data_IF_004406085739
#
_entry.id   IF_004406085739
#
_cell.length_a   1.000
_cell.length_b   1.000
_cell.length_c   1.000
_cell.angle_alpha   90.00
_cell.angle_beta   90.00
_cell.angle_gamma   90.00
#
_symmetry.space_group_name_H-M   'P 1'
#
loop_
_entity.id
_entity.type
_entity.pdbx_description
1 polymer ?
#
# COMPACT_ATOMS: atom_id res chain seq x y z
N UNK A 1 27.09 26.18 -24.40
CA UNK A 1 27.40 25.68 -23.56
C UNK A 1 26.08 25.43 -22.56
N UNK A 2 25.97 24.14 -23.22
CA UNK A 2 24.46 23.03 -22.83
C UNK A 2 25.50 22.63 -21.39
N UNK A 3 24.47 23.33 -20.19
CA UNK A 3 24.62 22.84 -18.91
C UNK A 3 23.84 21.73 -18.42
N UNK A 4 24.75 20.65 -18.73
CA UNK A 4 23.68 19.13 -17.87
C UNK A 4 23.63 19.27 -16.88
N UNK A 5 22.62 19.54 -15.72
CA UNK A 5 22.38 19.33 -14.87
C UNK A 5 22.30 17.64 -14.43
N UNK A 6 23.08 16.84 -13.80
CA UNK A 6 23.39 15.51 -13.44
C UNK A 6 22.18 16.03 -12.01
N UNK A 7 21.36 14.99 -11.77
CA UNK A 7 20.70 14.72 -10.91
C UNK A 7 21.80 14.57 -9.75
N UNK A 8 21.44 15.30 -8.54
CA UNK A 8 22.11 15.27 -7.41
C UNK A 8 21.75 14.01 -6.64
N UNK A 9 20.97 13.13 -6.69
CA UNK A 9 20.09 11.69 -6.24
C UNK A 9 20.96 10.80 -7.10
N UNK A 10 21.62 9.45 -6.53
CA UNK A 10 21.39 8.06 -7.43
C UNK A 10 20.40 7.47 -7.47
N UNK A 11 20.05 7.26 -9.26
CA UNK A 11 19.12 6.47 -9.29
C UNK A 11 19.44 5.04 -9.45
N UNK A 12 18.72 4.13 -9.46
CA UNK A 12 18.87 2.65 -8.92
C UNK A 12 17.50 1.68 -10.46
N UNK A 13 18.09 1.27 -11.41
CA UNK A 13 17.45 0.44 -12.05
C UNK A 13 16.74 -0.84 -10.68
N UNK A 14 15.70 -1.67 -11.20
CA UNK A 14 15.23 -2.59 -10.70
C UNK A 14 16.29 -3.87 -10.58
N UNK A 15 17.39 -4.02 -10.93
CA UNK A 15 18.09 -4.88 -11.00
C UNK A 15 19.18 -4.68 -9.92
N UNK A 16 19.42 -3.06 -9.84
CA UNK A 16 20.51 -2.64 -8.85
C UNK A 16 19.87 -3.03 -7.60
N UNK A 17 18.33 -2.64 -7.62
CA UNK A 17 17.84 -2.57 -6.09
C UNK A 17 18.00 -4.15 -5.67
N UNK A 18 17.71 -5.37 -6.30
CA UNK A 18 17.61 -6.53 -6.16
C UNK A 18 18.71 -7.02 -5.55
N UNK A 19 19.99 -6.36 -6.24
CA UNK A 19 21.44 -6.71 -5.75
C UNK A 19 21.81 -5.89 -4.47
N UNK A 20 20.90 -4.95 -4.33
CA UNK A 20 21.30 -4.42 -2.92
C UNK A 20 21.33 -5.36 -1.12
N UNK A 21 22.00 -5.53 -0.51
CA UNK A 21 22.51 -6.33 0.45
C UNK A 21 21.16 -6.08 1.50
N UNK A 22 20.00 -7.07 2.46
CA UNK A 22 19.61 -6.70 3.00
C UNK A 22 19.55 -5.99 4.25
N UNK A 23 19.07 -4.83 4.49
CA UNK A 23 19.87 -4.08 6.43
C UNK A 23 19.16 -5.35 7.26
N UNK A 24 20.44 -5.08 8.27
CA UNK A 24 20.55 -6.00 9.23
C UNK A 24 19.20 -5.44 9.95
N UNK A 25 18.81 -4.95 10.46
CA UNK A 25 17.87 -4.39 11.35
C UNK A 25 16.42 -3.87 10.87
N UNK A 26 16.16 -4.54 10.01
CA UNK A 26 14.84 -4.85 8.95
C UNK A 26 14.45 -3.59 8.49
N UNK A 27 15.19 -2.97 8.22
CA UNK A 27 14.92 -1.18 7.41
C UNK A 27 13.97 -2.08 5.98
N UNK A 28 12.89 -1.61 6.09
CA UNK A 28 12.21 -1.40 4.44
C UNK A 28 13.14 -0.79 3.29
N UNK A 29 13.28 -1.43 2.23
CA UNK A 29 13.76 -0.67 1.19
C UNK A 29 12.64 -0.66 0.07
N UNK A 30 12.33 0.02 -0.94
CA UNK A 30 11.73 0.55 -1.58
C UNK A 30 11.84 1.30 -2.81
N UNK A 31 11.48 1.13 -4.09
CA UNK A 31 12.27 1.97 -5.14
C UNK A 31 10.98 2.72 -5.69
N UNK A 32 11.04 3.67 -5.95
CA UNK A 32 10.03 4.51 -6.42
C UNK A 32 11.09 5.44 -7.89
N UNK A 33 10.08 5.31 -9.22
CA UNK A 33 11.24 5.57 -9.99
C UNK A 33 12.92 5.72 -10.27
N UNK A 34 13.47 4.80 -9.97
CA UNK A 34 14.45 4.82 -9.70
C UNK A 34 15.20 5.17 -8.33
N UNK A 35 14.19 5.84 -7.22
CA UNK A 35 15.04 6.61 -6.17
C UNK A 35 14.71 5.65 -5.05
N UNK A 36 15.53 5.07 -4.36
CA UNK A 36 15.80 4.73 -3.11
C UNK A 36 15.28 5.06 -2.47
N UNK A 37 14.03 4.39 -1.36
CA UNK A 37 13.49 5.27 -0.17
C UNK A 37 13.85 3.70 1.15
N UNK A 38 13.83 4.33 2.47
CA UNK A 38 14.44 3.61 3.21
C UNK A 38 12.66 4.24 4.62
N UNK A 39 12.53 3.29 5.06
CA UNK A 39 11.45 2.89 6.47
C UNK A 39 11.97 2.13 7.25
N UNK A 40 11.98 3.06 8.87
CA UNK A 40 12.30 1.56 9.77
C UNK A 40 11.44 0.71 9.74
N UNK A 41 11.58 -0.03 10.34
CA UNK A 41 10.74 -1.23 11.15
C UNK A 41 9.65 -0.96 11.66
N UNK A 42 8.38 -1.63 11.33
CA UNK A 42 7.25 -1.79 11.62
C UNK A 42 7.55 -1.71 13.82
N UNK A 43 6.46 -0.49 14.42
CA UNK A 43 6.65 -0.64 15.78
C UNK A 43 5.46 -1.41 16.37
N UNK A 44 5.00 -1.82 17.44
CA UNK A 44 4.08 -2.50 17.82
C UNK A 44 2.42 -2.03 17.54
N UNK A 45 2.26 -0.64 17.81
CA UNK A 45 1.18 -0.05 17.35
C UNK A 45 0.52 -0.30 15.67
N UNK A 46 1.65 -0.35 14.75
CA UNK A 46 1.90 -0.60 13.50
C UNK A 46 0.84 -2.38 13.17
N UNK A 47 1.82 -3.31 14.25
CA UNK A 47 1.06 -4.46 13.87
C UNK A 47 -0.02 -4.88 14.44
N UNK A 48 -0.06 -4.17 15.65
CA UNK A 48 -1.64 -4.19 16.36
C UNK A 48 -2.96 -4.09 15.49
N UNK A 49 -2.60 -2.59 14.88
CA UNK A 49 -3.63 -2.54 13.58
C UNK A 49 -3.53 -3.21 12.56
N UNK A 50 -2.45 -3.43 11.83
CA UNK A 50 -2.00 -4.36 10.76
C UNK A 50 -3.08 -5.44 11.28
N UNK A 51 -2.72 -6.64 12.19
CA UNK A 51 -3.56 -7.69 12.73
C UNK A 51 -5.38 -7.17 12.63
N UNK A 52 -5.61 -5.89 13.49
CA UNK A 52 -6.76 -6.22 13.40
C UNK A 52 -7.45 -5.73 12.30
N UNK A 53 -6.97 -4.97 11.30
CA UNK A 53 -7.37 -4.36 9.84
C UNK A 53 -7.59 -5.68 8.94
N UNK A 54 -6.10 -6.82 9.00
CA UNK A 54 -6.18 -7.51 8.08
C UNK A 54 -7.51 -8.63 8.82
N UNK A 55 -7.93 -9.15 9.67
CA UNK A 55 -8.61 -9.69 10.51
C UNK A 55 -10.19 -9.41 10.35
N UNK A 56 -10.48 -8.27 10.05
CA UNK A 56 -11.60 -7.75 9.94
C UNK A 56 -12.21 -7.31 8.26
N UNK A 57 -10.93 -7.08 7.83
CA UNK A 57 -11.45 -7.13 5.86
C UNK A 57 -11.48 -8.35 6.15
N UNK A 58 -10.47 -9.55 6.27
CA UNK A 58 -11.18 -10.98 5.97
C UNK A 58 -12.69 -11.32 6.50
N UNK A 59 -12.97 -11.07 7.36
CA UNK A 59 -14.37 -11.21 7.97
C UNK A 59 -15.05 -10.57 6.99
N UNK A 60 -15.15 -9.26 6.53
CA UNK A 60 -15.69 -8.62 5.87
C UNK A 60 -16.49 -9.34 4.06
N UNK A 61 -15.11 -9.52 3.71
CA UNK A 61 -15.34 -10.32 2.27
C UNK A 61 -15.57 -11.62 2.76
N UNK A 62 -15.20 -12.27 3.51
CA UNK A 62 -16.17 -13.59 3.59
C UNK A 62 -17.63 -13.38 3.69
N UNK A 63 -18.14 -12.75 4.63
CA UNK A 63 -19.74 -12.28 4.50
C UNK A 63 -20.42 -11.92 3.66
N UNK A 64 -19.64 -11.00 2.85
CA UNK A 64 -20.08 -10.69 1.20
C UNK A 64 -19.52 -11.43 0.18
N UNK A 65 -19.20 -12.52 0.37
CA UNK A 65 -19.05 -13.49 -0.81
C UNK A 65 -17.85 -13.10 -1.61
N UNK A 66 -16.71 -12.20 -1.54
CA UNK A 66 -16.39 -11.43 -2.03
C UNK A 66 -14.82 -12.81 -2.13
N UNK A 67 -14.39 -12.96 -3.26
CA UNK A 67 -13.40 -13.55 -4.09
C UNK A 67 -11.99 -12.61 -4.17
N UNK A 68 -11.01 -13.31 -3.88
CA UNK A 68 -9.47 -13.00 -4.62
C UNK A 68 -8.59 -13.28 -3.30
N UNK A 69 -7.53 -12.69 -2.88
CA UNK A 69 -6.61 -12.62 -1.73
C UNK A 69 -6.05 -11.79 -0.99
N UNK A 70 -6.03 -11.26 -0.07
CA UNK A 70 -5.08 -10.53 0.64
C UNK A 70 -3.88 -10.84 0.85
N UNK A 71 -2.83 -10.37 0.71
CA UNK A 71 -1.65 -10.11 0.42
C UNK A 71 -1.23 -9.15 1.58
N UNK A 72 -0.02 -9.63 2.23
CA UNK A 72 0.61 -8.85 3.12
C UNK A 72 1.65 -9.39 3.03
N UNK A 73 2.91 -8.85 4.22
CA UNK A 73 4.24 -8.32 4.36
C UNK A 73 5.20 -8.97 3.38
N UNK A 74 5.86 -8.43 2.26
CA UNK A 74 7.13 -8.44 1.08
C UNK A 74 6.27 -9.08 0.29
N UNK A 75 5.02 -8.78 -0.27
CA UNK A 75 4.35 -9.02 -1.53
C UNK A 75 4.03 -7.94 -1.78
N UNK A 76 4.76 -7.45 -2.90
CA UNK A 76 5.14 -6.14 -3.81
C UNK A 76 4.39 -6.06 -5.22
N UNK A 77 4.14 -4.69 -5.20
CA UNK A 77 4.03 -4.96 -6.94
C UNK A 77 5.19 -3.51 -7.54
N UNK A 78 5.24 -3.83 -8.57
CA UNK A 78 6.86 -3.48 -9.54
C UNK A 78 6.32 -3.63 -10.74
N UNK A 79 7.40 -2.58 -11.38
CA UNK A 79 7.20 -2.53 -12.75
C UNK A 79 8.29 -3.09 -13.24
N UNK A 80 9.05 -3.66 -14.50
CA UNK A 80 10.00 -4.23 -14.91
C UNK A 80 11.49 -3.15 -14.95
N UNK A 81 11.28 -1.90 -15.20
CA UNK A 81 11.94 -0.77 -14.78
C UNK A 81 12.83 -0.30 -13.54
N UNK A 82 11.97 0.27 -12.71
CA UNK A 82 12.35 0.96 -11.67
C UNK A 82 11.79 1.32 -10.35
N UNK A 83 10.68 0.86 -10.22
CA UNK A 83 9.63 0.63 -9.57
C UNK A 83 9.22 -0.60 -8.78
N UNK A 84 9.54 -0.94 -6.73
CA UNK A 84 9.08 -1.95 -6.31
C UNK A 84 8.65 -1.47 -5.11
N UNK A 85 7.27 -1.57 -4.70
CA UNK A 85 6.46 -1.08 -3.56
C UNK A 85 6.02 -2.18 -3.04
N UNK A 86 6.60 -2.41 -1.43
CA UNK A 86 5.82 -3.67 -0.72
C UNK A 86 4.67 -2.81 0.16
N UNK A 87 3.38 -2.64 -0.13
CA UNK A 87 2.30 -2.21 0.97
C UNK A 87 2.57 -2.92 2.19
N UNK A 88 1.68 -2.77 3.04
CA UNK A 88 1.53 -3.05 4.25
C UNK A 88 -0.12 -4.64 4.30
N UNK A 89 -0.39 -3.97 2.86
CA UNK A 89 -1.64 -4.80 2.97
C UNK A 89 -2.19 -5.01 1.41
N UNK A 90 -2.40 -5.59 0.51
CA UNK A 90 -3.20 -5.37 -0.85
C UNK A 90 -4.07 -6.67 -1.08
N UNK A 91 -5.29 -6.02 -1.40
CA UNK A 91 -6.62 -7.09 -1.91
C UNK A 91 -6.16 -7.00 -3.65
N UNK A 92 -6.11 -8.31 -4.40
CA UNK A 92 -6.12 -8.50 -5.31
C UNK A 92 -6.94 -9.67 -5.80
N UNK A 93 -8.35 -9.17 -6.57
CA UNK A 93 -9.20 -10.42 -7.32
C UNK A 93 -9.02 -11.07 -7.78
N UNK A 94 -9.55 -12.21 -8.07
CA UNK A 94 -9.94 -13.40 -9.28
C UNK A 94 -9.23 -12.97 -10.62
N UNK A 95 -10.33 -11.56 -10.67
CA UNK A 95 -10.45 -11.02 -12.07
C UNK A 95 -8.95 -10.32 -12.26
N UNK A 96 -8.32 -9.54 -11.63
CA UNK A 96 -6.89 -8.77 -11.73
C UNK A 96 -6.03 -10.23 -11.74
N UNK A 97 -5.98 -11.32 -10.50
CA UNK A 97 -5.25 -12.35 -10.75
C UNK A 97 -5.25 -12.52 -12.06
N UNK A 98 -6.29 -12.88 -13.05
CA UNK A 98 -6.17 -13.71 -13.95
C UNK A 98 -5.62 -12.90 -15.41
N UNK A 99 -5.96 -11.50 -15.05
CA UNK A 99 -5.03 -10.61 -15.71
C UNK A 99 -3.60 -10.00 -15.72
N UNK A 100 -2.82 -10.79 -14.35
CA UNK A 100 -1.61 -10.65 -14.19
C UNK A 100 -0.68 -11.45 -14.60
N UNK A 101 0.28 -11.34 -15.14
CA UNK A 101 1.42 -12.55 -15.32
C UNK A 101 1.93 -13.70 -14.16
N UNK A 102 1.67 -14.42 -13.93
CA UNK A 102 2.46 -15.25 -13.12
C UNK A 102 3.82 -15.10 -12.58
N UNK A 103 4.10 -14.60 -11.00
CA UNK A 103 4.66 -14.12 -10.66
C UNK A 103 5.12 -12.74 -10.82
N UNK A 104 4.57 -11.88 -11.74
CA UNK A 104 4.48 -10.76 -11.72
C UNK A 104 3.81 -9.82 -11.79
N UNK A 105 3.31 -9.15 -10.36
CA UNK A 105 2.03 -8.56 -9.80
C UNK A 105 2.46 -6.79 -10.10
N UNK A 106 2.32 -5.96 -11.38
CA UNK A 106 2.27 -4.99 -11.23
C UNK A 106 1.22 -4.04 -10.56
N UNK A 107 0.11 -4.31 -10.24
CA UNK A 107 -0.70 -3.36 -9.32
C UNK A 107 -1.36 -4.44 -8.83
N UNK A 108 -2.74 -4.08 -7.79
CA UNK A 108 -3.52 -4.52 -7.03
C UNK A 108 -4.78 -3.90 -6.73
N UNK A 109 -6.17 -4.10 -6.11
CA UNK A 109 -7.37 -3.34 -6.31
C UNK A 109 -7.22 -2.57 -5.68
N UNK A 110 -7.15 -3.14 -4.01
CA UNK A 110 -7.07 -1.99 -3.21
C UNK A 110 -5.39 -2.33 -2.57
N UNK A 111 -4.67 -1.25 -2.31
CA UNK A 111 -3.63 -1.13 -1.82
C UNK A 111 -3.76 -0.60 -0.36
N UNK A 112 -3.03 -0.74 1.26
CA UNK A 112 -3.57 -0.38 1.84
C UNK A 112 -2.34 -0.20 2.99
N UNK A 113 -1.85 1.28 3.53
CA UNK A 113 -0.77 1.73 4.09
C UNK A 113 -0.95 2.00 5.53
N UNK A 114 0.05 1.58 6.70
CA UNK A 114 -0.18 2.03 8.06
C UNK A 114 0.50 3.11 8.55
N UNK A 115 0.21 4.47 8.33
CA UNK A 115 1.03 5.47 8.56
C UNK A 115 2.15 5.18 9.89
N UNK A 116 2.87 5.76 9.81
CA UNK A 116 4.19 6.13 10.76
C UNK A 116 4.60 7.65 11.30
N UNK A 117 4.93 8.13 12.30
CA UNK A 117 4.97 9.04 12.02
C UNK A 117 6.57 9.96 10.97
N UNK A 118 7.56 8.64 10.98
CA UNK A 118 8.42 8.60 9.73
C UNK A 118 8.03 8.53 8.65
N UNK A 119 6.89 8.06 7.70
CA UNK A 119 6.44 7.82 6.41
C UNK A 119 5.08 8.27 6.16
N UNK A 120 4.71 8.68 6.88
CA UNK A 120 3.10 9.26 6.56
C UNK A 120 3.04 10.46 6.01
N UNK A 121 3.96 11.53 5.29
CA UNK A 121 4.01 12.19 4.07
C UNK A 121 4.70 11.60 2.91
N UNK A 122 5.45 10.55 2.98
CA UNK A 122 5.57 9.87 1.94
C UNK A 122 4.69 8.91 1.75
N UNK A 123 3.97 8.16 2.18
CA UNK A 123 2.82 7.23 2.05
C UNK A 123 1.75 8.20 1.27
N UNK A 124 1.46 9.44 2.08
CA UNK A 124 0.32 10.62 1.36
C UNK A 124 0.49 10.78 0.13
N UNK A 125 1.45 11.04 -0.28
CA UNK A 125 2.14 11.67 -1.09
C UNK A 125 2.60 10.61 -2.34
N UNK A 126 4.00 10.34 -2.22
CA UNK A 126 4.84 9.70 -3.04
C UNK A 126 4.60 8.25 -3.36
N UNK A 127 3.82 7.46 -2.46
CA UNK A 127 3.23 6.64 -2.85
C UNK A 127 2.02 6.15 -3.38
N UNK A 128 1.11 7.37 -2.99
CA UNK A 128 0.01 7.65 -3.61
C UNK A 128 -0.56 7.32 -4.55
N UNK A 129 0.45 8.61 -5.16
CA UNK A 129 0.74 8.83 -6.43
C UNK A 129 1.52 7.80 -7.31
N UNK A 130 2.30 7.37 -7.20
CA UNK A 130 2.89 6.02 -7.38
C UNK A 130 1.92 4.73 -7.74
N UNK A 131 1.17 3.83 -6.41
CA UNK A 131 0.14 3.01 -6.71
C UNK A 131 -1.04 3.78 -7.87
N UNK A 132 -2.03 5.47 -7.92
CA UNK A 132 -2.73 5.49 -8.68
C UNK A 132 -1.79 5.15 -10.59
N UNK A 133 -0.66 5.70 -10.65
CA UNK A 133 0.10 5.58 -11.89
C UNK A 133 0.35 4.19 -12.42
N UNK A 134 0.17 3.30 -11.09
CA UNK A 134 0.40 2.06 -11.75
C UNK A 134 -1.07 1.13 -11.81
N UNK A 135 -1.79 2.00 -11.59
CA UNK A 135 -3.25 1.65 -12.21
C UNK A 135 -4.27 0.46 -10.60
N UNK A 136 -3.67 0.89 -9.55
CA UNK A 136 -4.43 0.69 -8.17
C UNK A 136 -5.80 1.11 -7.96
N UNK A 137 -6.69 0.58 -7.91
CA UNK A 137 -8.14 1.48 -7.94
C UNK A 137 -8.40 2.59 -6.46
N UNK A 138 -8.24 1.78 -5.38
CA UNK A 138 -8.37 2.18 -4.27
C UNK A 138 -7.27 2.34 -3.34
N UNK A 139 -7.27 3.08 -2.30
CA UNK A 139 -5.72 2.89 -1.14
C UNK A 139 -6.26 3.65 -0.24
N UNK A 140 -5.95 2.79 1.07
CA UNK A 140 -6.32 3.10 2.23
C UNK A 140 -5.26 3.63 3.02
N UNK A 141 -5.31 4.41 3.51
CA UNK A 141 -3.82 5.63 4.16
C UNK A 141 -4.09 5.38 6.22
N UNK A 142 -4.43 4.11 6.49
CA UNK A 142 -4.56 4.36 8.21
C UNK A 142 -3.59 4.68 8.83
N UNK A 143 -4.01 5.67 9.42
CA UNK A 143 -3.65 6.59 10.78
C UNK A 143 -4.13 6.05 12.00
N UNK A 144 -2.61 5.42 13.00
CA UNK A 144 -2.83 4.97 14.17
C UNK A 144 -3.50 6.03 15.26
N UNK A 145 -2.31 6.97 14.82
CA UNK A 145 -2.22 8.36 15.70
C UNK A 145 -3.39 8.76 15.80
N UNK A 146 -4.17 9.31 14.74
CA UNK A 146 -5.55 9.94 14.82
C UNK A 146 -6.67 9.47 14.76
N UNK A 147 -6.56 7.50 14.57
CA UNK A 147 -7.62 7.13 14.55
C UNK A 147 -8.22 6.48 13.80
N UNK A 148 -8.08 7.38 12.15
CA UNK A 148 -8.76 7.51 11.19
C UNK A 148 -8.41 7.02 10.10
N UNK A 149 -9.02 6.40 9.10
CA UNK A 149 -8.92 6.18 7.85
C UNK A 149 -9.36 6.44 6.49
N UNK A 150 -8.26 7.18 5.93
CA UNK A 150 -8.45 7.72 4.28
C UNK A 150 -8.61 6.92 3.54
N UNK A 151 -9.55 7.06 2.43
CA UNK A 151 -9.73 5.91 1.70
C UNK A 151 -10.12 6.90 0.32
N UNK A 152 -9.15 6.42 -0.87
CA UNK A 152 -8.62 7.29 -1.70
C UNK A 152 -9.16 6.57 -2.97
N UNK A 153 -10.30 6.74 -3.66
CA UNK A 153 -10.99 6.10 -4.63
C UNK A 153 -10.63 6.46 -5.97
N UNK A 154 -9.64 6.27 -6.67
CA UNK A 154 -9.39 6.61 -7.70
C UNK A 154 -10.30 6.35 -9.15
N UNK A 155 -10.87 5.31 -8.85
CA UNK A 155 -11.77 5.49 -10.53
C UNK A 155 -13.01 6.30 -10.38
N UNK A 156 -13.42 7.16 -9.40
CA UNK A 156 -14.54 7.69 -8.94
C UNK A 156 -14.15 8.87 -8.63
N UNK A 157 -12.57 9.49 -8.67
CA UNK A 157 -11.92 10.50 -7.92
C UNK A 157 -12.68 11.00 -6.74
N UNK A 158 -12.32 10.25 -5.69
CA UNK A 158 -13.32 10.47 -4.49
C UNK A 158 -12.55 10.40 -3.38
N UNK A 159 -12.14 10.98 -2.34
CA UNK A 159 -11.58 10.91 -0.94
C UNK A 159 -12.07 10.57 0.21
N UNK A 160 -12.61 10.00 0.86
CA UNK A 160 -13.19 9.73 2.16
C UNK A 160 -12.28 9.68 3.27
N UNK A 161 -13.11 10.21 4.46
CA UNK A 161 -11.98 9.83 5.58
C UNK A 161 -12.69 9.38 6.80
N UNK A 162 -12.82 8.49 7.33
CA UNK A 162 -13.49 7.20 8.12
C UNK A 162 -12.56 7.39 9.21
N UNK A 163 -13.67 8.10 10.56
CA UNK A 163 -13.22 8.23 12.08
C UNK A 163 -13.34 7.04 12.74
N UNK A 164 -13.11 6.70 14.03
CA UNK A 164 -13.34 5.40 15.24
C UNK A 164 -14.92 5.24 15.17
N UNK A 165 -15.96 6.79 14.90
CA UNK A 165 -17.03 5.94 15.29
C UNK A 165 -17.76 5.92 14.03
N UNK A 166 -17.03 5.59 12.28
CA UNK A 166 -17.25 5.44 11.63
C UNK A 166 -17.88 3.77 11.24
N UNK A 167 -18.01 3.66 9.97
CA UNK A 167 -18.27 2.32 9.38
C UNK A 167 -17.83 2.57 8.03
N UNK A 168 -15.96 1.94 8.06
CA UNK A 168 -15.38 2.09 6.67
C UNK A 168 -16.04 1.59 5.33
N UNK A 169 -16.10 2.01 3.88
CA UNK A 169 -16.72 1.86 3.10
C UNK A 169 -15.76 1.21 1.58
N UNK A 170 -15.47 0.94 1.10
CA UNK A 170 -15.01 0.78 -0.54
C UNK A 170 -15.43 1.02 -1.44
N UNK A 171 -15.37 1.53 -2.26
CA UNK A 171 -15.50 1.83 -4.09
C UNK A 171 -15.64 0.35 -4.78
N UNK A 172 -14.13 -0.61 -4.28
CA UNK A 172 -13.95 -2.04 -5.05
C UNK A 172 -14.65 -3.01 -4.68
N UNK A 173 -15.02 -2.98 -3.10
CA UNK A 173 -15.62 -3.93 -2.36
C UNK A 173 -17.09 -3.09 -1.92
N UNK A 174 -17.77 -3.17 -2.55
CA UNK A 174 -18.66 -2.35 -2.13
C UNK A 174 -19.68 -2.18 -1.24
N UNK A 175 -19.77 -3.80 -1.04
CA UNK A 175 -20.68 -4.71 0.48
C UNK A 175 -20.27 -4.33 1.44
N UNK A 176 -19.08 -4.54 1.55
CA UNK A 176 -18.08 -4.69 3.09
C UNK A 176 -18.58 -3.06 3.91
N UNK A 177 -18.86 -3.69 4.98
CA UNK A 177 -18.75 -2.56 6.35
C UNK A 177 -18.06 -2.78 7.26
N UNK A 178 -16.95 -2.50 7.43
CA UNK A 178 -15.86 -2.40 8.83
C UNK A 178 -15.94 -1.16 9.79
N UNK A 179 -16.49 -1.62 11.17
CA UNK A 179 -16.61 -0.68 12.28
C UNK A 179 -14.99 -0.15 12.26
N UNK A 180 -14.80 1.48 11.84
CA UNK A 180 -13.63 1.60 12.37
C UNK A 180 -12.70 1.43 13.73
N UNK A 181 -13.77 1.46 14.65
CA UNK A 181 -13.62 1.41 15.95
C UNK A 181 -13.33 -0.35 16.12
N UNK A 182 -13.46 -1.47 15.69
CA UNK A 182 -12.47 -2.54 15.80
C UNK A 182 -11.10 -2.69 15.42
N UNK A 183 -10.59 -1.71 14.47
CA UNK A 183 -9.54 -1.78 13.70
C UNK A 183 -8.65 -1.07 15.01
N UNK A 184 -9.04 0.26 15.41
CA UNK A 184 -7.79 0.63 16.49
C UNK A 184 -8.12 0.46 18.42
N UNK A 185 -8.58 -1.07 18.54
CA UNK A 185 -9.16 -1.32 19.89
C UNK A 185 -7.81 -0.95 20.72
#
# INVERSE_FOLDING_TARGET
MVITTSPLVKTYTLQEFWNLPEPADRTKLELIKGVLYMSPPPGEIHDDVFGALNRELQRAMDRCGYKGAILSARAAVWTDDDTYLEPDLMYVSDELKHQLKPGHRTRADIVVEILSPASALYDRRTKSDTYHALGVREIWLVDPEAKEIEVRSFEIDKTSTYKRSDILRSAVLSEIQIPVASIFE
#
